data_IF_737545701947
#
_entry.id   IF_737545701947
#
_cell.length_a   1.000
_cell.length_b   1.000
_cell.length_c   1.000
_cell.angle_alpha   90.00
_cell.angle_beta   90.00
_cell.angle_gamma   90.00
#
_symmetry.space_group_name_H-M   'P 1'
#
loop_
_entity.id
_entity.type
_entity.pdbx_description
1 polymer ?
#
# COMPACT_ATOMS: atom_id res chain seq x y z
N UNK A 1 -4.97 12.59 5.14
CA UNK A 1 -4.79 11.24 4.35
C UNK A 1 -4.27 10.84 2.77
N UNK A 2 -3.53 10.35 2.44
CA UNK A 2 -2.92 9.96 1.12
C UNK A 2 -4.10 9.71 0.17
N UNK A 3 -4.05 10.56 -1.08
CA UNK A 3 -4.87 10.18 -2.12
C UNK A 3 -5.14 8.64 -2.64
N UNK A 4 -4.26 7.63 -2.23
CA UNK A 4 -4.59 6.64 -2.40
C UNK A 4 -4.43 5.84 -1.35
N UNK A 5 -5.46 4.51 -1.18
CA UNK A 5 -4.72 3.53 0.43
C UNK A 5 -5.10 2.07 0.07
N UNK A 6 -4.33 1.24 0.26
CA UNK A 6 -4.94 -0.41 0.30
C UNK A 6 -5.88 -0.56 1.36
N UNK A 7 -7.25 -0.84 1.62
CA UNK A 7 -8.32 -1.12 2.17
C UNK A 7 -7.97 -2.88 2.25
N UNK A 8 -7.86 -3.12 3.29
CA UNK A 8 -7.55 -5.02 3.51
C UNK A 8 -9.05 -4.97 4.29
N UNK A 9 -10.33 -4.29 4.55
CA UNK A 9 -11.53 -5.27 4.30
C UNK A 9 -11.42 -5.62 6.20
N UNK A 10 -12.86 -5.68 6.33
CA UNK A 10 -12.55 -6.31 7.50
C UNK A 10 -12.39 -7.79 7.65
N UNK A 11 -11.20 -8.32 8.79
CA UNK A 11 -10.88 -9.87 9.15
C UNK A 11 -11.94 -10.86 8.44
N UNK A 12 -13.05 -10.63 9.17
CA UNK A 12 -14.19 -11.45 9.39
C UNK A 12 -15.23 -11.44 8.00
N UNK A 13 -14.95 -10.61 7.03
CA UNK A 13 -15.60 -10.12 5.71
C UNK A 13 -14.93 -11.10 4.82
N UNK A 14 -15.26 -11.72 3.67
CA UNK A 14 -14.60 -12.27 2.63
C UNK A 14 -14.22 -10.99 1.62
N UNK A 15 -14.28 -9.49 1.70
CA UNK A 15 -14.06 -9.23 1.20
C UNK A 15 -12.47 -8.74 0.42
N UNK A 16 -12.29 -8.67 -0.92
CA UNK A 16 -10.98 -8.59 -1.41
C UNK A 16 -10.21 -7.26 -0.94
N UNK A 17 -9.18 -7.21 -0.68
CA UNK A 17 -8.26 -6.13 -0.04
C UNK A 17 -8.03 -5.16 -1.68
N UNK A 18 -8.23 -3.93 -1.53
CA UNK A 18 -8.39 -3.01 -2.72
C UNK A 18 -7.89 -1.83 -2.48
N UNK A 19 -7.34 -1.63 -3.87
CA UNK A 19 -7.11 -0.31 -3.64
C UNK A 19 -8.58 1.14 -3.54
N UNK A 20 -8.27 1.99 -2.90
CA UNK A 20 -9.14 2.71 -2.81
C UNK A 20 -8.72 4.21 -3.00
N UNK A 21 -9.18 5.23 -3.47
CA UNK A 21 -9.50 6.81 -3.41
C UNK A 21 -9.93 7.37 -2.11
N UNK A 22 -9.49 7.86 -1.46
CA UNK A 22 -9.54 8.68 -0.16
C UNK A 22 -10.63 9.45 -0.24
N UNK A 23 -10.72 10.43 -1.01
CA UNK A 23 -12.04 11.58 -1.59
C UNK A 23 -13.00 10.97 -2.22
N UNK A 24 -12.87 9.72 -2.30
CA UNK A 24 -14.58 8.95 -2.77
C UNK A 24 -14.98 8.02 -2.24
N UNK A 25 -13.79 7.47 -1.01
CA UNK A 25 -14.42 6.39 -0.25
C UNK A 25 -14.51 6.79 1.18
N UNK A 26 -13.76 8.30 1.53
CA UNK A 26 -13.75 8.84 3.01
C UNK A 26 -13.47 7.46 4.27
N UNK A 27 -12.34 7.18 3.58
CA UNK A 27 -11.75 5.96 5.05
C UNK A 27 -11.62 7.16 6.66
N UNK A 28 -12.17 6.14 7.43
CA UNK A 28 -12.46 6.71 8.72
C UNK A 28 -11.40 5.73 9.68
N UNK A 29 -10.66 6.09 10.38
CA UNK A 29 -9.32 5.77 11.35
C UNK A 29 -7.84 5.84 10.47
N UNK A 30 -6.86 5.38 11.46
CA UNK A 30 -5.59 5.07 11.05
C UNK A 30 -5.56 4.35 10.19
N UNK A 31 -4.01 4.50 9.45
CA UNK A 31 -3.38 3.86 8.56
C UNK A 31 -1.52 3.64 8.83
N UNK A 32 -1.53 2.61 8.26
CA UNK A 32 -0.36 1.80 8.72
C UNK A 32 0.57 2.78 7.15
N UNK A 33 1.91 2.96 7.14
CA UNK A 33 2.87 2.71 5.64
C UNK A 33 3.54 1.38 6.17
N UNK A 34 4.49 1.27 4.95
CA UNK A 34 5.56 0.30 4.41
C UNK A 34 6.50 0.68 4.31
N UNK A 35 7.81 0.75 4.57
CA UNK A 35 8.70 1.19 4.11
C UNK A 35 10.05 -0.08 3.22
N UNK A 36 10.29 -0.03 2.31
CA UNK A 36 10.58 -1.72 1.59
C UNK A 36 11.93 -0.75 0.67
N UNK A 37 12.65 -1.88 0.62
CA UNK A 37 13.84 -1.78 -0.50
C UNK A 37 13.20 -2.21 -2.21
N UNK A 38 12.85 -1.60 -2.95
CA UNK A 38 12.19 -2.00 -4.24
C UNK A 38 13.01 -3.07 -4.55
N UNK A 39 14.57 -3.43 -4.40
CA UNK A 39 15.19 -4.50 -5.36
C UNK A 39 15.53 -4.19 -6.63
N UNK A 40 15.81 -5.41 -7.38
CA UNK A 40 15.49 -5.74 -9.10
C UNK A 40 14.32 -6.68 -9.07
N UNK A 41 13.16 -6.78 -8.27
CA UNK A 41 12.38 -7.64 -8.40
C UNK A 41 11.06 -6.98 -9.35
N UNK A 42 10.66 -7.80 -10.05
CA UNK A 42 9.10 -7.39 -10.95
C UNK A 42 8.27 -7.39 -9.92
N UNK A 43 8.23 -6.55 -8.64
CA UNK A 43 6.61 -6.55 -8.19
C UNK A 43 5.37 -5.62 -9.00
N UNK A 44 4.08 -6.01 -8.49
CA UNK A 44 2.95 -5.29 -9.00
C UNK A 44 3.43 -3.54 -8.23
N UNK A 45 3.40 -2.96 -8.85
CA UNK A 45 3.19 -1.66 -8.83
C UNK A 45 2.05 -1.37 -9.44
N UNK A 46 1.25 -0.31 -8.69
CA UNK A 46 0.27 0.67 -9.63
C UNK A 46 0.95 1.12 -11.16
N UNK A 47 0.28 0.90 -12.12
CA UNK A 47 0.29 1.78 -13.61
C UNK A 47 -0.55 1.68 -14.19
N UNK A 48 -0.81 2.87 -15.09
CA UNK A 48 -1.82 3.12 -15.45
C UNK A 48 -3.22 2.03 -16.34
N UNK A 49 -2.42 0.69 -16.60
CA UNK A 49 -2.70 -0.55 -17.11
C UNK A 49 -3.66 -1.87 -16.11
N UNK A 50 -2.60 -1.27 -15.10
CA UNK A 50 -3.84 -2.34 -13.85
C UNK A 50 -4.35 -1.63 -12.92
N UNK A 51 -4.46 -0.44 -12.80
CA UNK A 51 -4.99 1.01 -11.92
C UNK A 51 -6.44 -0.03 -11.55
N UNK A 52 -7.02 0.31 -12.47
CA UNK A 52 -8.40 -0.56 -12.31
C UNK A 52 -8.94 -1.95 -11.96
N UNK A 53 -7.84 -2.38 -12.06
CA UNK A 53 -8.00 -3.59 -11.51
C UNK A 53 -7.18 -3.55 -10.23
N UNK A 54 -6.43 -3.35 -9.58
CA UNK A 54 -6.34 -2.49 -7.96
C UNK A 54 -7.74 -1.65 -7.83
N UNK A 55 -8.36 -1.78 -7.58
CA UNK A 55 -9.63 -0.64 -7.21
C UNK A 55 -10.56 -2.22 -6.86
N UNK A 56 -10.68 -2.79 -7.57
CA UNK A 56 -11.85 -4.00 -7.75
C UNK A 56 -11.26 -5.02 -7.02
N UNK A 57 -9.39 -5.63 -6.33
CA UNK A 57 -9.34 -5.75 -6.02
C UNK A 57 -8.02 -6.61 -6.10
N UNK A 58 -6.86 -6.34 -5.27
CA UNK A 58 -5.19 -6.94 -4.66
C UNK A 58 -4.88 -8.18 -4.74
N UNK A 59 -4.66 -8.91 -5.92
CA UNK A 59 -4.03 -10.47 -5.65
C UNK A 59 -2.66 -10.33 -6.20
N UNK A 60 -2.47 -11.55 -6.03
CA UNK A 60 -1.26 -12.14 -6.57
C UNK A 60 0.17 -11.10 -5.75
N UNK A 61 0.06 -10.26 -4.79
CA UNK A 61 0.84 -9.91 -4.23
C UNK A 61 2.40 -10.41 -3.81
N UNK A 62 3.82 -9.89 -3.58
CA UNK A 62 4.65 -10.41 -3.27
C UNK A 62 4.68 -10.59 -1.33
N UNK A 63 5.84 -11.37 -1.37
CA UNK A 63 5.19 -11.85 0.38
C UNK A 63 5.34 -10.55 1.49
N UNK A 64 6.51 -9.37 1.23
CA UNK A 64 6.65 -8.69 2.03
C UNK A 64 5.46 -7.64 2.02
N UNK A 65 4.44 -7.17 0.92
CA UNK A 65 3.72 -6.82 0.98
C UNK A 65 2.25 -7.82 1.70
N UNK A 66 2.07 -8.99 1.61
CA UNK A 66 1.33 -10.15 2.15
C UNK A 66 1.67 -10.25 3.54
N UNK A 67 2.91 -10.52 3.76
CA UNK A 67 3.35 -9.68 5.57
C UNK A 67 2.76 -8.61 5.97
N UNK A 68 2.98 -7.63 5.38
CA UNK A 68 2.27 -6.11 5.73
C UNK A 68 0.91 -5.95 5.83
N UNK A 69 0.63 -6.88 5.01
CA UNK A 69 -1.17 -6.85 4.94
C UNK A 69 -1.47 -7.52 5.94
N UNK A 70 -0.62 -9.01 6.68
CA UNK A 70 -0.99 -9.64 7.55
C UNK A 70 -0.38 -8.53 9.08
N UNK A 71 0.50 -8.26 8.92
CA UNK A 71 0.75 -7.77 10.06
C UNK A 71 -0.43 -6.10 10.64
N UNK A 72 -0.42 -5.37 9.57
CA UNK A 72 -2.09 -4.07 9.52
C UNK A 72 -3.12 -5.04 10.07
N UNK A 73 -3.84 -6.26 9.93
CA UNK A 73 -4.17 -6.90 10.65
C UNK A 73 -4.43 -7.28 11.63
N UNK A 74 -3.17 -7.55 12.26
CA UNK A 74 -3.04 -8.25 13.34
C UNK A 74 -2.67 -7.35 14.81
N UNK A 75 -2.35 -5.80 13.92
CA UNK A 75 -2.21 -4.62 14.76
C UNK A 75 -3.62 -4.24 15.07
N UNK A 76 -4.61 -4.75 14.32
CA UNK A 76 -6.16 -4.20 14.48
C UNK A 76 -6.13 -2.84 13.47
N UNK A 77 -5.61 -2.60 12.43
CA UNK A 77 -5.59 -1.45 11.70
C UNK A 77 -5.95 -2.11 10.28
N UNK A 78 -6.84 -1.21 9.49
CA UNK A 78 -8.13 -1.67 8.31
C UNK A 78 -6.98 -0.95 6.99
N UNK A 79 -6.03 0.10 7.25
CA UNK A 79 -5.52 0.97 6.20
C UNK A 79 -4.21 0.58 6.16
N UNK A 80 -3.50 0.60 4.78
CA UNK A 80 -1.91 0.55 4.17
C UNK A 80 -2.06 1.55 3.06
N UNK A 81 -0.79 2.14 3.48
CA UNK A 81 -0.07 2.74 2.14
C UNK A 81 1.52 2.15 1.96
N UNK A 82 1.19 1.86 0.66
CA UNK A 82 2.55 1.51 -0.11
C UNK A 82 3.09 1.96 -1.32
N UNK A 83 4.01 2.83 -1.38
CA UNK A 83 4.11 3.67 -2.20
C UNK A 83 4.15 3.28 -3.61
N UNK A 84 4.95 1.65 -4.22
CA UNK A 84 4.47 1.17 -5.22
C UNK A 84 3.24 0.98 -5.95
N UNK A 85 2.54 0.41 -4.72
CA UNK A 85 0.98 0.34 -4.77
C UNK A 85 -0.18 1.62 -4.79
N UNK A 86 0.11 2.51 -4.06
CA UNK A 86 -0.47 3.49 -4.29
C UNK A 86 -0.51 5.00 -4.49
N UNK A 87 1.29 4.69 -5.73
CA UNK A 87 1.07 5.87 -6.66
C UNK A 87 1.54 5.46 -8.14
N UNK A 88 1.01 5.54 -8.56
CA UNK A 88 0.96 5.18 -10.57
C UNK A 88 2.33 5.29 -10.92
N UNK A 89 2.97 4.47 -11.50
CA UNK A 89 4.53 4.77 -11.52
C UNK A 89 5.16 5.11 -12.92
N UNK A 90 3.98 4.60 -13.64
CA UNK A 90 4.55 5.54 -15.17
C UNK A 90 3.27 6.36 -15.57
N UNK A 91 3.23 7.14 -14.61
CA UNK A 91 2.47 8.51 -15.09
C UNK A 91 3.39 9.32 -13.92
N UNK A 92 4.06 10.09 -15.18
CA UNK A 92 4.77 11.24 -14.35
C UNK A 92 4.04 12.43 -13.73
N UNK A 93 3.01 12.65 -13.90
CA UNK A 93 2.36 13.45 -13.08
C UNK A 93 2.17 13.18 -11.71
N UNK A 94 1.26 11.78 -11.58
CA UNK A 94 0.89 11.32 -10.78
C UNK A 94 1.80 10.92 -9.73
N UNK A 95 2.99 10.62 -10.22
CA UNK A 95 4.63 10.20 -9.29
C UNK A 95 4.86 11.65 -8.77
N UNK A 96 4.81 12.88 -9.57
CA UNK A 96 5.66 13.90 -8.91
C UNK A 96 4.33 14.95 -7.83
N UNK A 97 3.42 14.58 -8.44
CA UNK A 97 2.32 15.18 -7.27
C UNK A 97 2.26 14.44 -5.93
N UNK A 98 2.32 13.23 -6.15
CA UNK A 98 2.66 12.24 -4.46
C UNK A 98 3.84 12.28 -4.10
N UNK A 99 4.76 12.24 -4.71
CA UNK A 99 6.07 12.00 -4.13
C UNK A 99 6.67 13.66 -3.42
N UNK A 100 5.70 14.85 -4.01
CA UNK A 100 6.05 15.89 -2.85
C UNK A 100 5.07 16.05 -1.57
N UNK A 101 3.89 15.02 -1.66
CA UNK A 101 2.87 14.77 -0.86
C UNK A 101 3.63 13.98 0.08
N UNK A 102 4.56 12.80 -0.04
CA UNK A 102 5.38 11.50 0.50
C UNK A 102 5.36 11.55 2.41
N UNK A 103 6.25 12.68 1.97
CA UNK A 103 6.63 13.13 3.73
C UNK A 103 5.09 13.73 4.85
N UNK A 104 4.20 14.00 3.57
CA UNK A 104 2.80 13.78 4.94
C UNK A 104 2.56 13.00 5.07
N UNK A 105 2.63 11.93 3.86
CA UNK A 105 1.45 10.65 4.28
C UNK A 105 2.60 9.86 5.45
N UNK A 106 3.96 9.94 5.65
CA UNK A 106 4.67 9.28 7.11
C UNK A 106 4.48 9.66 7.72
N UNK A 107 4.12 11.06 8.09
CA UNK A 107 4.24 11.68 9.25
C UNK A 107 2.87 11.77 10.02
N UNK A 108 1.68 11.28 8.97
CA UNK A 108 0.62 11.05 9.53
C UNK A 108 0.28 9.55 9.32
N UNK A 109 0.66 8.94 9.93
CA UNK A 109 0.65 7.82 9.82
C UNK A 109 0.69 6.75 10.88
N UNK A 110 -0.03 6.38 11.35
CA UNK A 110 -0.07 5.68 13.07
C UNK A 110 1.35 4.41 13.35
N UNK A 111 1.86 4.18 12.57
CA UNK A 111 2.98 3.29 12.48
C UNK A 111 3.34 3.17 11.22
N UNK A 112 4.80 2.67 11.11
CA UNK A 112 5.55 2.51 9.83
C UNK A 112 6.27 1.13 9.73
N UNK A 113 5.89 0.06 8.83
CA UNK A 113 6.20 -1.24 9.19
C UNK A 113 7.47 -0.91 8.17
N UNK A 114 8.84 -1.33 8.61
CA UNK A 114 9.88 -1.29 7.54
C UNK A 114 10.01 -2.65 7.57
N UNK A 115 10.24 -3.03 6.46
CA UNK A 115 10.77 -4.50 5.68
C UNK A 115 12.75 -4.46 5.87
N UNK A 116 13.40 -3.79 7.09
CA UNK A 116 14.51 -3.52 6.79
C UNK A 116 15.55 -4.79 6.84
N UNK A 117 15.33 -5.85 7.13
CA UNK A 117 15.94 -6.93 6.81
C UNK A 117 16.11 -7.66 5.20
N UNK A 118 15.07 -6.82 4.55
CA UNK A 118 15.04 -7.66 2.97
C UNK A 118 15.83 -6.85 2.42
N UNK A 119 16.68 -7.54 1.39
CA UNK A 119 17.63 -7.21 -0.02
C UNK A 119 17.27 -6.40 -0.48
N UNK A 120 15.68 -7.06 -0.74
CA UNK A 120 14.66 -7.10 -1.79
C UNK A 120 13.25 -7.22 -1.24
N UNK A 121 12.31 -6.97 -2.54
CA UNK A 121 10.81 -7.30 -1.70
C UNK A 121 10.26 -8.43 -1.44
N UNK A 122 11.40 -9.68 -1.93
CA UNK A 122 10.89 -11.04 -1.47
C UNK A 122 11.47 -11.56 -0.26
N UNK A 123 12.00 -10.64 0.34
CA UNK A 123 12.66 -11.19 1.35
C UNK A 123 11.09 -11.07 2.26
N UNK A 124 10.79 -10.52 2.57
CA UNK A 124 9.24 -10.56 3.43
C UNK A 124 9.65 -9.70 5.21
N UNK A 125 8.82 -9.81 5.51
CA UNK A 125 8.48 -9.06 7.00
C UNK A 125 9.29 -9.92 8.27
N UNK A 126 8.97 -11.01 8.22
CA UNK A 126 9.03 -12.40 8.89
C UNK A 126 9.33 -13.67 8.34
#
# INVERSE_FOLDING_TARGET
>A
YPTRLLDLGDPKSTNTSRLIEAAKNLPSGPYLTVSHCWGKSKHICATTNNLQNLYTGVHSLIKTFQDAMTATRNLGFRYLWIDSVCIVQDDEEDWAREATLMYKVYANAECNLAAAASRDSSGGLF
#
